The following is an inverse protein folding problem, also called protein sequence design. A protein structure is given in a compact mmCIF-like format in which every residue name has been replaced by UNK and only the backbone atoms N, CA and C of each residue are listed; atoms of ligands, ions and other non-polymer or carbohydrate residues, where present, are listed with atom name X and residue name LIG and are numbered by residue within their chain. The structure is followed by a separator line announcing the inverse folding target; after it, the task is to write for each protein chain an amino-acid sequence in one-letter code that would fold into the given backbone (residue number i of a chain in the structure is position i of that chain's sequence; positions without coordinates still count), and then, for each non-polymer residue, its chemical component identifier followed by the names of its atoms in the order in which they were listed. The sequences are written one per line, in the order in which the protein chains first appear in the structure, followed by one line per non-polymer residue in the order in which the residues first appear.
data_IF_474927822419
#
_entry.id   IF_474927822419
#
_cell.length_a   1.000
_cell.length_b   1.000
_cell.length_c   1.000
_cell.angle_alpha   90.00
_cell.angle_beta   90.00
_cell.angle_gamma   90.00
#
_symmetry.space_group_name_H-M   'P 1'
#
loop_
_entity.id
_entity.type
_entity.pdbx_description
1 polymer ?
#
# COMPACT_ATOMS: atom_id res chain seq x y z
N UNK A 1 0.59 23.77 3.41
CA UNK A 1 0.08 22.29 3.41
C UNK A 1 -1.93 22.82 2.79
N UNK A 2 -1.52 22.47 1.18
CA UNK A 2 -4.34 22.32 1.59
C UNK A 2 -4.18 20.89 2.18
N UNK A 3 -5.25 21.51 3.32
CA UNK A 3 -5.81 20.21 3.97
C UNK A 3 -7.17 19.66 3.20
N UNK A 4 -7.59 18.94 3.26
CA UNK A 4 -8.34 18.24 2.18
C UNK A 4 -9.49 18.81 2.74
N UNK A 5 -10.66 18.42 1.94
CA UNK A 5 -12.04 19.09 2.25
C UNK A 5 -12.84 18.18 3.47
N UNK A 6 -12.87 19.04 4.40
CA UNK A 6 -13.38 18.34 5.71
C UNK A 6 -12.84 19.39 7.06
N UNK A 7 -13.97 18.53 8.25
CA UNK A 7 -13.53 18.96 9.57
C UNK A 7 -12.34 18.12 9.88
N UNK A 8 -11.11 18.62 10.38
CA UNK A 8 -9.62 18.06 10.82
C UNK A 8 -10.37 17.53 11.90
N UNK A 9 -9.90 16.61 12.68
CA UNK A 9 -10.55 16.13 14.09
C UNK A 9 -9.02 15.50 14.59
N UNK A 10 -7.89 15.15 14.47
CA UNK A 10 -6.44 15.03 14.62
C UNK A 10 -5.57 15.41 13.46
N UNK A 11 -4.41 15.91 14.36
CA UNK A 11 -3.04 16.27 13.93
C UNK A 11 -2.42 15.61 14.54
N UNK A 12 -0.61 15.31 13.57
CA UNK A 12 0.17 14.67 14.32
C UNK A 12 1.29 14.75 13.46
N UNK A 13 2.64 15.33 13.84
CA UNK A 13 3.95 14.54 13.61
C UNK A 13 4.26 13.41 14.10
N UNK A 14 4.10 12.35 13.57
CA UNK A 14 4.37 10.84 13.75
C UNK A 14 6.38 10.89 13.79
N UNK A 15 6.90 9.62 14.05
CA UNK A 15 7.87 9.19 13.15
C UNK A 15 8.43 8.98 12.18
N UNK A 16 7.27 8.62 11.08
CA UNK A 16 7.36 8.70 9.89
C UNK A 16 6.69 9.27 9.17
N UNK A 17 5.32 9.99 9.48
CA UNK A 17 4.81 10.34 8.50
C UNK A 17 4.54 11.68 9.41
N UNK A 18 3.51 12.58 8.59
CA UNK A 18 2.89 14.01 8.92
C UNK A 18 1.05 13.13 8.98
N UNK A 19 0.39 12.85 10.29
CA UNK A 19 -0.83 11.96 10.47
C UNK A 19 -2.01 13.25 10.21
N UNK A 20 -2.80 13.13 9.84
CA UNK A 20 -4.21 13.80 9.78
C UNK A 20 -5.31 12.79 10.10
N UNK A 21 -6.26 13.21 10.53
CA UNK A 21 -7.61 12.59 10.78
C UNK A 21 -8.69 13.60 10.40
N UNK A 22 -9.45 13.45 9.31
CA UNK A 22 -10.45 14.09 8.85
C UNK A 22 -11.81 13.20 8.48
N UNK A 23 -12.44 14.52 9.24
CA UNK A 23 -14.27 13.98 8.67
C UNK A 23 -14.63 14.33 7.41
N UNK A 24 -15.55 13.96 6.70
CA UNK A 24 -16.18 14.82 5.19
C UNK A 24 -17.45 13.82 5.52
N UNK A 25 -18.51 14.54 6.25
CA UNK A 25 -19.69 13.94 6.16
C UNK A 25 -19.92 12.55 6.98
N UNK A 26 -20.30 11.51 6.43
CA UNK A 26 -20.18 10.12 6.96
C UNK A 26 -18.90 9.19 7.37
N UNK A 27 -18.11 10.07 6.29
CA UNK A 27 -16.65 8.81 6.05
C UNK A 27 -15.40 9.71 7.02
N UNK A 28 -14.97 9.06 7.61
CA UNK A 28 -13.54 9.90 8.29
C UNK A 28 -12.60 8.86 7.76
N UNK A 29 -11.49 9.52 7.26
CA UNK A 29 -10.40 9.46 6.42
C UNK A 29 -8.69 9.81 7.33
N UNK A 30 -8.51 8.42 7.64
CA UNK A 30 -6.81 8.77 7.71
C UNK A 30 -5.96 9.10 6.67
N UNK A 31 -4.91 9.95 6.82
CA UNK A 31 -4.18 10.73 5.64
C UNK A 31 -2.53 10.25 6.54
N UNK A 32 -1.84 10.22 5.80
CA UNK A 32 -0.57 10.16 6.01
C UNK A 32 0.52 10.96 4.92
N UNK A 33 0.90 11.92 5.46
CA UNK A 33 1.88 12.58 4.00
C UNK A 33 0.77 13.15 3.05
N UNK A 34 -0.47 13.86 3.77
CA UNK A 34 -1.48 13.81 2.84
C UNK A 34 -1.83 13.20 1.48
N UNK A 35 -1.98 11.93 1.86
CA UNK A 35 -2.07 10.83 1.07
C UNK A 35 -3.45 9.99 1.65
N UNK A 36 -4.56 9.64 1.10
CA UNK A 36 -5.84 8.56 2.02
C UNK A 36 -4.93 7.05 1.66
N UNK A 37 -4.99 7.03 3.43
CA UNK A 37 -4.58 5.60 3.69
C UNK A 37 -5.52 4.66 4.73
N UNK A 38 -6.48 4.58 5.16
CA UNK A 38 -7.67 4.40 5.16
C UNK A 38 -9.12 4.96 5.33
N UNK A 39 -10.22 4.57 4.79
CA UNK A 39 -11.44 5.24 5.14
C UNK A 39 -12.54 4.71 5.84
N UNK A 40 -13.30 5.34 6.79
CA UNK A 40 -14.06 4.25 7.91
C UNK A 40 -15.53 4.83 7.84
N UNK A 41 -16.75 4.58 7.41
CA UNK A 41 -17.97 5.36 7.88
C UNK A 41 -17.94 5.28 9.44
N UNK A 42 -18.55 6.25 9.74
CA UNK A 42 -18.82 6.54 11.52
C UNK A 42 -20.11 5.76 12.12
N UNK A 43 -20.97 5.66 11.07
CA UNK A 43 -21.67 4.80 11.47
C UNK A 43 -21.80 3.49 11.62
N UNK A 44 -21.17 2.65 10.29
CA UNK A 44 -20.81 1.44 10.20
C UNK A 44 -19.60 1.23 10.05
N UNK A 45 -18.78 1.13 11.53
CA UNK A 45 -16.76 1.20 11.33
C UNK A 45 -16.72 -0.14 10.91
N UNK A 46 -17.11 -1.06 11.06
CA UNK A 46 -16.49 -2.69 10.20
C UNK A 46 -16.77 -2.44 8.51
N UNK A 47 -17.58 -1.48 7.83
CA UNK A 47 -18.00 -1.62 6.41
C UNK A 47 -16.73 -1.35 5.77
N UNK A 48 -16.37 -1.85 4.71
CA UNK A 48 -15.42 -1.54 3.70
C UNK A 48 -15.44 -0.09 2.86
N UNK A 49 -15.02 0.80 3.46
CA UNK A 49 -15.57 2.35 2.66
C UNK A 49 -14.89 1.55 1.29
N UNK A 50 -12.84 1.56 1.12
CA UNK A 50 -12.30 1.38 0.18
C UNK A 50 -12.42 0.09 -0.87
N UNK A 51 -12.52 0.08 -2.36
CA UNK A 51 -13.10 -1.02 -2.57
C UNK A 51 -11.86 -2.22 -2.80
N UNK A 52 -10.77 -1.90 -2.82
CA UNK A 52 -9.48 -2.85 -2.82
C UNK A 52 -9.29 -3.30 -1.33
N UNK A 53 -9.65 -2.80 -0.21
CA UNK A 53 -10.20 -3.44 0.83
C UNK A 53 -11.04 -4.77 1.19
N UNK A 54 -11.49 -4.93 0.32
CA UNK A 54 -12.76 -6.03 -0.44
C UNK A 54 -12.26 -7.35 -1.18
N UNK A 55 -10.83 -7.00 -1.50
CA UNK A 55 -10.08 -8.58 -2.05
C UNK A 55 -9.65 -9.42 -1.38
N UNK A 56 -9.05 -8.17 0.08
CA UNK A 56 -8.65 -8.84 1.29
C UNK A 56 -8.98 -10.38 1.29
N UNK A 57 -10.57 -10.43 1.56
CA UNK A 57 -11.48 -11.55 1.20
C UNK A 57 -11.16 -12.70 0.16
N UNK A 58 -10.30 -12.48 -1.03
CA UNK A 58 -9.56 -13.32 -1.75
C UNK A 58 -9.11 -14.77 -1.18
N UNK A 59 -8.22 -14.39 -0.20
CA UNK A 59 -7.40 -15.34 1.12
C UNK A 59 -8.61 -16.29 1.32
N UNK A 60 -9.71 -16.31 1.63
CA UNK A 60 -10.54 -17.46 1.97
C UNK A 60 -11.21 -17.93 0.69
N UNK A 61 -11.22 -18.01 -0.83
CA UNK A 61 -11.55 -18.47 -1.71
C UNK A 61 -10.48 -19.37 -1.68
N UNK A 62 -9.23 -19.02 -1.67
CA UNK A 62 -8.20 -20.26 -1.94
C UNK A 62 -7.76 -21.19 -0.27
N UNK A 63 -8.02 -20.51 0.93
CA UNK A 63 -8.17 -20.82 2.07
C UNK A 63 -9.19 -21.12 2.53
N UNK A 64 -10.92 -21.56 2.56
CA UNK A 64 -11.99 -21.64 3.47
C UNK A 64 -11.43 -21.59 4.53
N UNK A 65 -10.75 -22.82 4.99
CA UNK A 65 -10.43 -22.75 6.59
C UNK A 65 -9.52 -22.13 6.67
N UNK A 66 -9.04 -20.81 6.41
CA UNK A 66 -8.31 -19.91 7.13
C UNK A 66 -9.26 -19.28 8.68
N UNK A 67 -7.83 -19.46 9.39
CA UNK A 67 -8.08 -19.34 11.03
C UNK A 67 -7.03 -18.10 11.64
N UNK A 68 -5.72 -18.65 11.50
CA UNK A 68 -4.88 -17.62 11.64
C UNK A 68 -4.42 -16.52 10.55
N UNK A 69 -4.57 -15.34 10.90
CA UNK A 69 -4.16 -14.20 9.87
C UNK A 69 -3.76 -12.95 10.52
N UNK A 70 -2.94 -12.58 9.49
CA UNK A 70 -1.44 -11.80 9.89
C UNK A 70 -1.76 -11.05 8.50
N UNK A 71 -2.28 -9.16 9.48
CA UNK A 71 -2.20 -8.03 8.48
C UNK A 71 -0.87 -7.48 8.57
N UNK A 72 -0.11 -7.03 7.82
CA UNK A 72 1.38 -6.16 7.52
C UNK A 72 1.02 -5.07 6.84
N UNK A 73 0.89 -3.98 8.00
CA UNK A 73 0.31 -2.74 7.92
C UNK A 73 -1.27 -2.76 8.53
N UNK A 74 -1.75 -1.44 9.23
CA UNK A 74 -2.64 -1.14 10.36
C UNK A 74 -3.27 -0.47 9.66
N UNK A 75 -3.34 0.86 9.65
CA UNK A 75 -3.98 2.22 9.22
C UNK A 75 -4.76 2.37 9.64
N UNK A 76 -6.06 3.00 9.44
CA UNK A 76 -7.79 3.00 10.21
C UNK A 76 -8.15 1.57 11.18
N UNK A 77 -7.52 0.32 10.70
CA UNK A 77 -7.42 -1.27 10.81
C UNK A 77 -8.94 -1.63 10.07
N UNK A 78 -9.06 -1.13 9.10
CA UNK A 78 -10.32 -1.18 8.71
C UNK A 78 -10.50 -2.93 7.59
N UNK A 79 -9.73 -3.45 7.42
CA UNK A 79 -9.90 -4.94 7.14
C UNK A 79 -9.66 -5.81 8.05
N UNK A 80 -9.24 -5.34 9.43
CA UNK A 80 -8.90 -6.47 10.39
C UNK A 80 -10.89 -5.98 11.32
N UNK A 81 -10.95 -5.91 11.06
CA UNK A 81 -12.59 -5.38 11.90
C UNK A 81 -13.09 -6.03 11.24
N UNK A 82 -13.42 -5.14 9.63
CA UNK A 82 -14.07 -6.21 9.24
C UNK A 82 -14.11 -7.66 9.00
N UNK A 83 -12.86 -8.23 8.93
CA UNK A 83 -12.67 -10.09 9.38
C UNK A 83 -13.61 -10.03 10.74
N UNK A 84 -13.01 -9.46 11.53
CA UNK A 84 -13.66 -9.69 12.83
C UNK A 84 -14.63 -10.04 13.07
N UNK A 85 -15.57 -8.92 12.51
CA UNK A 85 -17.03 -9.13 12.23
C UNK A 85 -17.98 -10.24 11.14
N UNK A 86 -17.36 -10.64 10.18
CA UNK A 86 -17.19 -11.21 8.94
C UNK A 86 -17.26 -12.88 9.36
N UNK A 87 -16.28 -13.10 10.12
CA UNK A 87 -15.31 -14.40 10.39
C UNK A 87 -15.74 -14.93 12.00
N UNK A 88 -16.35 -14.95 12.63
CA UNK A 88 -16.51 -16.04 14.05
C UNK A 88 -15.52 -16.44 14.51
N UNK A 89 -14.55 -17.12 14.10
CA UNK A 89 -13.67 -18.25 14.18
C UNK A 89 -12.26 -17.58 13.94
N UNK A 90 -11.96 -16.18 12.84
CA UNK A 90 -10.59 -16.09 12.87
C UNK A 90 -9.95 -15.02 13.94
N UNK A 91 -8.58 -15.44 14.00
CA UNK A 91 -8.05 -15.03 14.95
C UNK A 91 -6.33 -14.00 14.16
N UNK A 92 -6.68 -12.95 14.75
CA UNK A 92 -6.14 -11.70 13.81
C UNK A 92 -4.95 -11.36 14.54
N UNK A 93 -4.00 -11.25 13.64
CA UNK A 93 -2.51 -10.29 14.12
C UNK A 93 -2.08 -9.17 13.43
N UNK A 94 -1.95 -7.93 13.87
CA UNK A 94 -1.75 -7.33 12.80
C UNK A 94 -0.13 -6.39 13.51
N UNK A 95 0.38 -6.18 12.58
CA UNK A 95 1.99 -5.42 12.88
C UNK A 95 1.54 -4.20 11.95
N UNK A 96 1.81 -3.02 12.92
CA UNK A 96 2.08 -1.63 12.60
C UNK A 96 3.18 -1.08 12.70
N UNK A 97 4.02 -0.24 12.38
CA UNK A 97 4.89 0.10 12.28
C UNK A 97 4.91 1.72 13.27
N UNK A 98 4.14 2.51 12.67
CA UNK A 98 3.97 3.65 13.60
C UNK A 98 2.80 3.60 15.15
N UNK A 99 3.49 3.36 16.11
CA UNK A 99 2.43 3.72 16.70
C UNK A 99 1.55 4.72 17.23
N UNK A 100 1.63 6.03 16.39
CA UNK A 100 0.94 6.87 16.26
C UNK A 100 -0.27 6.62 15.79
N UNK A 101 0.20 5.91 14.93
CA UNK A 101 -1.11 5.10 13.88
C UNK A 101 -1.86 4.44 14.17
N UNK A 102 -1.30 3.23 15.65
CA UNK A 102 -2.28 2.59 16.45
C UNK A 102 -2.62 3.17 17.05
N UNK A 103 -2.26 4.81 18.03
CA UNK A 103 -3.37 5.15 18.76
C UNK A 103 -4.56 6.21 18.11
N UNK A 104 -4.35 6.58 16.85
CA UNK A 104 -5.09 7.22 16.22
C UNK A 104 -6.10 6.25 15.80
N UNK A 105 -6.01 4.98 15.59
CA UNK A 105 -7.25 4.16 15.11
C UNK A 105 -7.74 3.87 16.40
N UNK A 106 -6.99 3.83 17.53
CA UNK A 106 -7.84 3.37 18.20
C UNK A 106 -9.04 4.75 19.06
N UNK A 107 -8.48 5.43 18.84
CA UNK A 107 -8.89 7.04 19.23
C UNK A 107 -9.90 7.25 18.44
N UNK A 108 -10.12 7.30 17.08
CA UNK A 108 -10.73 7.49 16.23
C UNK A 108 -11.58 6.53 15.09
N UNK A 109 -10.75 5.47 15.20
CA UNK A 109 -11.42 4.19 13.67
C UNK A 109 -12.36 3.08 15.02
N UNK A 110 -12.21 3.55 15.93
CA UNK A 110 -13.27 2.32 16.34
C UNK A 110 -12.43 0.79 16.45
N UNK A 111 -11.03 1.07 16.65
CA UNK A 111 -10.58 -0.20 17.10
C UNK A 111 -10.08 -0.84 18.25
N UNK A 112 -11.19 -2.07 18.04
CA UNK A 112 -11.24 -3.16 19.27
C UNK A 112 -10.02 -3.23 20.27
N UNK A 113 -10.13 -3.00 21.85
CA UNK A 113 -9.27 -3.34 22.48
C UNK A 113 -8.41 -4.81 22.36
N UNK A 114 -7.17 -4.86 22.33
CA UNK A 114 -6.19 -6.29 22.08
C UNK A 114 -6.05 -6.62 23.70
N UNK A 115 -6.40 -7.14 23.99
CA UNK A 115 -6.54 -8.04 25.31
C UNK A 115 -6.32 -9.46 25.97
N UNK A 116 -6.04 -10.21 26.58
CA UNK A 116 -6.24 -11.29 26.70
C UNK A 116 -7.48 -11.90 26.73
N UNK A 117 -7.83 -12.87 25.88
CA UNK A 117 -8.58 -13.34 25.16
C UNK A 117 -9.40 -12.60 23.83
N UNK A 118 -8.70 -11.51 23.62
CA UNK A 118 -9.31 -11.17 22.22
C UNK A 118 -9.22 -11.59 21.23
N UNK A 119 -9.95 -11.51 19.96
CA UNK A 119 -9.05 -12.13 18.67
C UNK A 119 -8.50 -11.57 17.68
N UNK A 120 -8.16 -10.15 18.01
CA UNK A 120 -6.88 -9.32 17.76
C UNK A 120 -5.90 -8.94 18.63
N UNK A 121 -4.70 -9.05 18.06
CA UNK A 121 -3.27 -8.53 18.96
C UNK A 121 -2.43 -7.86 18.13
N UNK A 122 -2.23 -6.60 18.44
CA UNK A 122 -1.41 -5.61 17.43
C UNK A 122 0.14 -5.52 18.34
N UNK A 123 0.66 -5.61 17.05
CA UNK A 123 2.54 -5.33 17.31
C UNK A 123 2.95 -3.95 16.72
N UNK A 124 4.06 -3.31 17.62
CA UNK A 124 3.93 -2.30 17.45
C UNK A 124 5.70 -2.54 16.92
N UNK A 125 5.83 -3.21 15.60
CA UNK A 125 7.16 -3.71 15.33
C UNK A 125 7.14 -3.35 13.32
N UNK A 126 8.46 -3.80 12.93
CA UNK A 126 8.82 -3.62 11.82
C UNK A 126 8.14 -4.59 11.41
N UNK A 127 7.01 -4.75 10.05
CA UNK A 127 7.09 -6.63 9.93
C UNK A 127 7.97 -7.81 9.73
N UNK A 128 9.26 -7.32 9.03
CA UNK A 128 10.17 -8.54 8.80
C UNK A 128 11.08 -8.75 9.97
N UNK A 129 10.94 -7.77 10.98
CA UNK A 129 11.78 -8.34 12.58
C UNK A 129 10.48 -9.14 13.51
N UNK A 130 9.61 -8.61 13.24
CA UNK A 130 7.89 -9.22 13.87
C UNK A 130 8.12 -10.76 13.29
N UNK A 131 8.25 -10.62 11.80
CA UNK A 131 8.09 -12.11 11.15
C UNK A 131 9.39 -12.96 11.47
N UNK A 132 10.51 -12.48 11.83
CA UNK A 132 12.24 -13.07 11.76
C UNK A 132 11.60 -13.72 13.05
N UNK A 133 11.11 -12.69 14.25
CA UNK A 133 10.77 -13.54 15.92
C UNK A 133 9.77 -14.79 15.87
N UNK A 134 8.82 -14.55 15.18
CA UNK A 134 7.82 -15.16 15.71
C UNK A 134 7.61 -16.75 15.29
N UNK A 135 7.19 -17.65 15.84
CA UNK A 135 7.07 -19.16 15.74
C UNK A 135 5.63 -19.25 15.39
N UNK A 136 4.72 -18.13 15.17
CA UNK A 136 3.55 -18.52 14.87
C UNK A 136 3.60 -18.61 13.28
N UNK A 137 2.98 -19.70 12.90
CA UNK A 137 2.37 -19.74 11.15
C UNK A 137 1.06 -18.95 10.83
N UNK A 138 1.02 -18.64 9.77
CA UNK A 138 -0.64 -18.15 9.39
C UNK A 138 -0.77 -18.90 8.23
N UNK A 139 -2.47 -19.10 7.87
CA UNK A 139 -3.53 -19.82 7.06
C UNK A 139 -3.68 -18.56 6.16
N UNK A 140 -3.20 -17.41 6.43
CA UNK A 140 -3.87 -15.84 5.34
C UNK A 140 -2.65 -14.78 6.51
N UNK A 141 -2.04 -14.21 5.21
CA UNK A 141 -1.26 -13.11 4.98
C UNK A 141 -1.63 -12.14 4.40
N UNK A 142 -2.06 -10.71 4.45
CA UNK A 142 -2.36 -9.85 3.80
C UNK A 142 -1.13 -8.65 4.04
N UNK A 143 -0.60 -8.19 2.77
CA UNK A 143 0.68 -7.20 2.71
C UNK A 143 -0.01 -6.00 2.39
N UNK A 144 -0.20 -4.90 3.09
CA UNK A 144 -0.90 -3.68 2.98
C UNK A 144 -0.49 -2.42 3.31
N UNK A 145 1.19 -2.86 3.38
CA UNK A 145 1.80 -1.43 4.07
C UNK A 145 2.77 -0.78 2.81
N UNK A 146 1.56 -0.77 1.91
CA UNK A 146 2.18 0.07 0.81
C UNK A 146 1.51 1.46 0.52
N UNK A 147 2.14 2.40 -0.03
CA UNK A 147 1.68 3.65 -0.04
C UNK A 147 2.14 4.25 -1.56
N UNK A 148 1.20 4.93 -2.31
CA UNK A 148 1.76 5.42 -3.56
C UNK A 148 3.09 6.56 -3.59
N UNK A 149 3.48 6.60 -2.59
CA UNK A 149 4.58 7.49 -2.52
C UNK A 149 5.68 6.90 -1.67
N UNK A 150 5.33 6.24 -1.07
CA UNK A 150 6.83 5.04 -0.27
C UNK A 150 6.30 3.48 -0.11
N UNK A 151 6.87 2.97 -0.49
CA UNK A 151 7.32 1.68 -0.57
C UNK A 151 8.16 0.76 0.46
N UNK A 152 7.71 0.06 1.03
CA UNK A 152 9.62 -0.41 2.15
C UNK A 152 9.86 -1.33 1.26
N UNK A 153 11.12 -0.96 0.36
CA UNK A 153 12.04 -2.41 -0.54
C UNK A 153 11.87 -3.10 0.41
N UNK A 154 11.93 -3.56 1.53
CA UNK A 154 12.97 -4.44 2.31
C UNK A 154 11.36 -5.70 2.53
N UNK A 155 10.33 -5.44 2.53
CA UNK A 155 9.10 -5.88 2.57
C UNK A 155 8.76 -6.59 0.38
N UNK A 156 9.62 -6.30 0.13
CA UNK A 156 8.87 -6.88 -1.31
C UNK A 156 10.28 -7.14 -2.32
N UNK A 157 11.39 -7.96 -1.31
CA UNK A 157 12.42 -8.49 -1.66
C UNK A 157 12.37 -9.98 -1.67
N UNK A 158 13.08 -11.09 -2.63
CA UNK A 158 12.75 -12.19 -2.14
C UNK A 158 12.91 -12.91 -0.90
N UNK A 159 13.96 -12.65 -0.38
CA UNK A 159 14.26 -13.17 0.58
C UNK A 159 12.61 -12.49 1.93
N UNK A 160 12.53 -11.72 1.74
CA UNK A 160 10.97 -11.72 2.74
C UNK A 160 10.03 -12.09 1.98
N UNK A 161 9.95 -12.62 0.54
CA UNK A 161 8.56 -13.86 0.69
C UNK A 161 9.32 -14.97 0.88
N UNK A 162 10.29 -15.62 1.00
CA UNK A 162 10.93 -17.02 1.19
C UNK A 162 10.61 -16.64 2.61
N UNK A 163 11.28 -15.60 3.49
CA UNK A 163 10.52 -15.48 5.49
C UNK A 163 8.79 -15.49 4.87
N UNK A 164 8.02 -15.48 4.55
CA UNK A 164 6.43 -15.50 4.36
C UNK A 164 6.18 -17.28 4.15
N UNK A 165 7.47 -17.57 3.30
CA UNK A 165 6.32 -18.99 2.96
C UNK A 165 7.34 -19.55 4.13
N UNK A 166 7.91 -19.65 4.98
CA UNK A 166 8.25 -20.19 5.80
C UNK A 166 7.63 -19.74 7.50
N UNK A 167 6.60 -18.64 6.97
CA UNK A 167 5.77 -18.29 8.16
C UNK A 167 4.33 -18.42 7.58
N UNK A 168 4.14 -19.15 6.67
CA UNK A 168 2.32 -19.84 6.02
C UNK A 168 2.21 -21.04 6.88
N UNK A 169 1.58 -21.56 6.94
CA UNK A 169 0.77 -22.94 6.74
C UNK A 169 1.01 -23.77 5.60
N UNK A 170 0.52 -25.51 5.42
CA UNK A 170 0.89 -25.79 4.21
C UNK A 170 -0.06 -25.31 2.93
N UNK A 171 -1.50 -24.82 3.91
CA UNK A 171 -2.16 -24.40 2.34
C UNK A 171 -2.51 -22.46 2.41
N UNK A 172 -1.07 -21.95 3.13
CA UNK A 172 -1.16 -20.59 3.15
C UNK A 172 -1.16 -19.69 2.47
N UNK A 173 -1.58 -18.81 2.32
CA UNK A 173 -1.95 -17.93 1.19
C UNK A 173 -1.41 -16.53 1.57
N UNK A 174 -0.79 -15.48 0.37
CA UNK A 174 -0.39 -14.00 0.71
C UNK A 174 -1.63 -13.57 0.32
N UNK A 175 -2.10 -12.31 -0.05
CA UNK A 175 -2.89 -11.21 -0.87
C UNK A 175 -1.93 -10.17 0.02
N UNK A 176 -1.76 -9.78 -1.51
CA UNK A 176 -0.42 -7.98 -1.61
C UNK A 176 -1.28 -7.26 -2.04
N UNK A 177 -1.61 -6.04 -1.57
CA UNK A 177 -1.69 -4.52 -2.48
C UNK A 177 -0.58 -4.01 -2.67
N UNK A 178 -0.58 -3.53 -3.78
CA UNK A 178 0.18 -2.80 -5.11
C UNK A 178 -0.50 -1.70 -5.92
N UNK A 179 -0.12 -0.64 -5.68
CA UNK A 179 -0.86 0.75 -6.73
C UNK A 179 0.11 0.62 -7.86
N UNK A 180 -0.20 0.69 -8.77
CA UNK A 180 0.39 0.67 -10.29
C UNK A 180 -0.60 0.67 -11.08
N UNK A 181 -0.19 0.18 -12.58
CA UNK A 181 -1.23 -0.38 -13.51
C UNK A 181 -0.61 -1.47 -14.21
N UNK A 182 -1.74 -2.42 -15.34
CA UNK A 182 -0.67 -3.18 -15.60
C UNK A 182 -0.15 -3.14 -16.68
N UNK A 183 -0.12 -2.11 -17.50
CA UNK A 183 0.03 -1.49 -19.01
C UNK A 183 1.19 -0.11 -18.78
N UNK A 184 2.61 -0.34 -19.38
CA UNK A 184 3.33 1.08 -19.59
C UNK A 184 4.01 1.32 -18.45
N UNK A 185 4.93 2.27 -18.25
CA UNK A 185 6.04 2.25 -16.95
C UNK A 185 5.63 2.13 -15.61
N UNK A 186 4.05 2.80 -15.56
CA UNK A 186 3.29 2.52 -14.27
C UNK A 186 3.59 0.77 -13.92
N UNK A 187 3.57 -0.03 -14.78
CA UNK A 187 3.28 -1.53 -14.50
C UNK A 187 4.82 -1.74 -13.98
N UNK A 188 5.89 -1.62 -13.86
CA UNK A 188 7.15 -2.01 -13.61
C UNK A 188 6.77 -2.61 -12.26
N UNK A 189 6.67 -1.82 -11.31
CA UNK A 189 6.35 -2.10 -10.08
C UNK A 189 5.70 -3.02 -9.76
N UNK A 190 4.41 -3.40 -10.33
CA UNK A 190 4.13 -4.49 -9.96
C UNK A 190 4.50 -5.69 -10.47
N UNK A 191 5.37 -5.66 -12.30
CA UNK A 191 5.77 -6.93 -12.63
C UNK A 191 7.05 -7.25 -11.86
N UNK A 192 7.99 -6.65 -11.46
CA UNK A 192 8.94 -6.66 -10.67
C UNK A 192 8.91 -7.25 -9.06
N UNK A 193 7.17 -7.17 -8.22
CA UNK A 193 6.97 -7.60 -7.34
C UNK A 193 6.29 -9.21 -7.90
N UNK A 194 5.75 -8.65 -9.02
CA UNK A 194 5.02 -10.21 -9.50
C UNK A 194 6.62 -11.37 -9.80
N UNK A 195 7.20 -10.59 -10.79
CA UNK A 195 8.61 -11.63 -10.81
C UNK A 195 9.22 -12.04 -9.44
N UNK A 196 8.84 -11.38 -8.78
CA UNK A 196 9.84 -11.91 -7.22
C UNK A 196 8.92 -12.48 -6.14
N UNK A 197 7.82 -12.18 -6.19
CA UNK A 197 6.60 -13.50 -5.53
C UNK A 197 6.93 -15.30 -5.97
N UNK A 198 6.70 -14.63 -7.69
CA UNK A 198 6.66 -15.95 -8.25
C UNK A 198 7.80 -17.35 -8.25
N UNK A 199 8.85 -15.96 -8.00
CA UNK A 199 10.17 -17.30 -7.39
C UNK A 199 10.35 -17.89 -6.60
N UNK A 200 8.92 -17.99 -5.11
CA UNK A 200 8.74 -18.44 -4.25
C UNK A 200 7.55 -19.34 -3.69
N UNK A 201 6.24 -18.96 -4.39
CA UNK A 201 5.18 -19.41 -4.57
C UNK A 201 4.83 -19.60 -5.89
N UNK A 202 4.71 -21.22 -6.14
CA UNK A 202 4.09 -21.51 -7.58
C UNK A 202 2.89 -21.17 -8.04
N UNK A 203 2.09 -20.34 -7.44
CA UNK A 203 0.96 -20.31 -8.44
C UNK A 203 0.49 -18.53 -7.51
N UNK A 204 0.30 -17.56 -8.87
CA UNK A 204 0.34 -16.43 -8.30
C UNK A 204 -0.90 -15.36 -9.01
N UNK A 205 -2.50 -15.28 -8.38
CA UNK A 205 -3.00 -14.68 -9.37
C UNK A 205 -3.21 -12.91 -9.44
N UNK A 206 -3.49 -12.48 -10.18
CA UNK A 206 -3.34 -11.04 -10.29
C UNK A 206 -4.92 -10.85 -10.94
N UNK A 207 -5.11 -9.39 -9.74
CA UNK A 207 -6.37 -9.19 -9.54
C UNK A 207 -6.55 -7.36 -9.82
N UNK A 208 -7.36 -6.94 -10.81
CA UNK A 208 -7.37 -5.63 -11.03
C UNK A 208 -8.44 -4.81 -10.25
N UNK A 209 -8.20 -3.76 -9.51
CA UNK A 209 -9.65 -3.14 -8.98
C UNK A 209 -10.80 -2.18 -9.87
N UNK A 210 -10.30 -2.01 -11.01
CA UNK A 210 -10.94 -1.63 -12.31
C UNK A 210 -10.56 -2.27 -13.07
N UNK A 211 -11.59 -2.05 -14.70
CA UNK A 211 -11.64 -2.41 -15.79
C UNK A 211 -10.68 -2.16 -16.74
N UNK A 212 -9.71 -0.65 -16.74
CA UNK A 212 -8.86 -0.27 -17.51
C UNK A 212 -7.75 -0.79 -16.93
N UNK A 213 -7.11 -1.42 -17.43
CA UNK A 213 -5.63 -2.10 -16.73
C UNK A 213 -4.47 -0.70 -17.42
N UNK A 214 -4.98 0.17 -18.35
CA UNK A 214 -3.95 0.86 -17.76
C UNK A 214 -4.36 1.69 -17.12
N UNK A 215 -5.00 2.36 -16.08
CA UNK A 215 -5.33 3.11 -14.74
C UNK A 215 -4.49 2.69 -13.84
N UNK A 216 -4.28 3.70 -13.49
CA UNK A 216 -3.34 3.40 -12.00
C UNK A 216 -4.61 3.10 -11.47
N UNK A 217 -4.32 2.18 -10.13
CA UNK A 217 -5.19 1.13 -9.27
C UNK A 217 -4.52 0.59 -8.39
N UNK A 218 -5.12 -0.20 -7.69
CA UNK A 218 -4.49 -0.94 -6.60
C UNK A 218 -4.81 -2.40 -7.17
N UNK A 219 -3.42 -2.88 -7.17
CA UNK A 219 -3.27 -4.16 -8.14
C UNK A 219 -3.05 -5.48 -6.81
N UNK A 220 -3.80 -6.55 -6.23
CA UNK A 220 -4.33 -7.28 -6.38
C UNK A 220 -3.10 -8.84 -6.31
N UNK A 221 -1.88 -9.17 -5.89
CA UNK A 221 -1.35 -10.52 -6.01
C UNK A 221 -2.29 -11.54 -4.93
N UNK A 222 -2.64 -12.56 -5.59
CA UNK A 222 -2.80 -13.87 -4.16
C UNK A 222 -1.88 -14.68 -4.59
N UNK A 223 -1.00 -15.20 -3.85
CA UNK A 223 0.49 -16.39 -4.25
C UNK A 223 0.25 -17.32 -3.12
N UNK A 224 -0.18 -18.69 -3.51
CA UNK A 224 -0.72 -19.55 -2.64
C UNK A 224 0.65 -20.51 -2.88
N UNK A 225 0.61 -21.23 -1.65
CA UNK A 225 1.73 -21.76 -0.94
C UNK A 225 1.76 -23.03 -1.66
N UNK A 226 0.80 -23.65 -2.01
CA UNK A 226 0.37 -25.24 -1.75
C UNK A 226 -1.12 -25.20 -2.80
N UNK A 227 -1.69 -25.88 -3.61
CA UNK A 227 -0.77 -26.48 -4.66
C UNK A 227 -0.42 -26.12 -5.64
N UNK A 228 0.15 -26.84 -6.55
CA UNK A 228 0.93 -26.29 -7.95
C UNK A 228 -0.43 -26.47 -8.97
N UNK A 229 -1.45 -25.94 -8.52
CA UNK A 229 -2.65 -26.32 -9.45
C UNK A 229 -2.88 -24.51 -10.20
N UNK A 230 -3.06 -24.25 -11.59
CA UNK A 230 -3.34 -23.29 -11.60
C UNK A 230 -5.11 -23.37 -11.89
N UNK A 231 -6.12 -22.45 -11.33
CA UNK A 231 -7.48 -22.73 -11.57
C UNK A 231 -7.55 -21.48 -13.04
N UNK A 232 -8.07 -22.22 -13.55
CA UNK A 232 -9.01 -21.27 -14.68
C UNK A 232 -9.84 -20.53 -14.01
N UNK A 233 -10.84 -19.36 -14.76
CA UNK A 233 -11.58 -18.64 -14.09
C UNK A 233 -13.10 -19.37 -13.86
N UNK A 234 -13.24 -20.06 -14.86
CA UNK A 234 -14.41 -21.18 -14.08
C UNK A 234 -14.11 -22.55 -13.01
N UNK A 235 -12.80 -22.86 -12.92
CA UNK A 235 -12.34 -23.26 -11.81
C UNK A 235 -12.53 -22.54 -10.42
N UNK A 236 -11.84 -21.45 -10.82
CA UNK A 236 -12.24 -20.13 -9.31
C UNK A 236 -13.54 -19.98 -9.46
N UNK A 237 -15.07 -19.70 -10.37
CA UNK A 237 -16.25 -19.76 -9.70
C UNK A 237 -16.33 -21.16 -9.30
N UNK A 238 -15.91 -22.03 -9.52
CA UNK A 238 -16.48 -23.42 -8.75
C UNK A 238 -16.12 -23.76 -7.39
N UNK A 239 -14.41 -23.31 -6.91
CA UNK A 239 -14.11 -22.84 -6.04
C UNK A 239 -14.96 -21.99 -4.96
N UNK A 240 -15.50 -20.62 -5.47
CA UNK A 240 -16.35 -19.47 -4.70
C UNK A 240 -17.61 -20.67 -4.49
N UNK A 241 -18.40 -21.20 -5.69
CA UNK A 241 -18.98 -21.99 -5.21
C UNK A 241 -19.59 -22.70 -4.19
N UNK A 242 -18.53 -24.01 -3.96
CA UNK A 242 -18.46 -24.97 -3.35
C UNK A 242 -18.20 -24.05 -1.79
N UNK A 243 -17.03 -23.28 -2.04
CA UNK A 243 -17.33 -22.57 -0.33
C UNK A 243 -18.61 -21.88 -0.06
N UNK A 244 -19.70 -21.42 -0.46
CA UNK A 244 -20.97 -20.86 -0.20
C UNK A 244 -21.53 -22.47 0.59
N UNK A 245 -21.37 -23.46 0.19
CA UNK A 245 -22.24 -24.72 0.72
C UNK A 245 -21.28 -24.78 2.19
N UNK A 246 -20.08 -24.16 2.49
CA UNK A 246 -19.67 -24.85 3.75
C UNK A 246 -19.50 -23.66 5.12
N UNK A 247 -20.30 -23.16 4.56
CA UNK A 247 -21.60 -21.97 6.00
C UNK A 247 -20.30 -20.89 6.16
N UNK A 248 -19.42 -20.61 5.34
CA UNK A 248 -18.47 -19.67 5.43
C UNK A 248 -18.86 -18.60 5.13
N UNK A 249 -19.18 -17.37 5.65
CA UNK A 249 -19.56 -15.95 5.32
C UNK A 249 -19.41 -15.10 4.25
N UNK A 250 -17.81 -16.09 3.82
CA UNK A 250 -16.85 -15.75 2.87
C UNK A 250 -17.42 -15.15 1.30
N UNK A 251 -18.89 -15.99 1.30
CA UNK A 251 -19.32 -15.56 -0.29
C UNK A 251 -19.83 -14.25 -0.39
N UNK A 252 -20.49 -13.89 0.75
CA UNK A 252 -21.16 -12.45 0.87
C UNK A 252 -20.28 -11.32 1.04
N UNK A 253 -18.96 -11.17 1.08
CA UNK A 253 -18.25 -10.16 0.85
C UNK A 253 -16.93 -10.31 -0.43
N UNK A 254 -17.62 -11.33 -1.26
CA UNK A 254 -17.09 -11.41 -2.82
C UNK A 254 -18.00 -11.72 -4.04
N UNK A 255 -19.12 -11.64 -2.70
CA UNK A 255 -20.39 -11.45 -4.45
C UNK A 255 -20.90 -10.30 -4.94
N UNK A 256 -20.59 -9.18 -3.86
CA UNK A 256 -20.55 -7.85 -4.13
C UNK A 256 -19.52 -7.20 -5.19
N UNK A 257 -18.51 -7.86 -5.12
CA UNK A 257 -17.26 -8.18 -6.21
C UNK A 257 -17.74 -9.06 -7.60
N UNK A 258 -17.56 -8.21 -8.66
CA UNK A 258 -17.54 -9.02 -10.08
C UNK A 258 -15.89 -9.45 -9.62
N UNK A 259 -15.44 -9.96 -8.89
CA UNK A 259 -13.85 -9.94 -8.48
C UNK A 259 -13.11 -10.85 -9.96
N UNK A 260 -13.81 -11.66 -10.45
CA UNK A 260 -13.24 -13.08 -11.46
C UNK A 260 -13.34 -12.00 -12.65
N UNK A 261 -14.23 -11.33 -12.81
CA UNK A 261 -13.75 -10.11 -14.17
C UNK A 261 -12.78 -8.80 -14.17
N UNK A 262 -12.69 -9.02 -12.41
CA UNK A 262 -11.10 -8.54 -12.61
C UNK A 262 -9.70 -9.31 -12.50
N UNK A 263 -9.92 -11.12 -12.95
CA UNK A 263 -8.87 -11.53 -12.80
C UNK A 263 -8.01 -11.33 -14.33
N UNK A 264 -6.93 -10.79 -14.04
CA UNK A 264 -6.23 -10.69 -15.39
C UNK A 264 -5.50 -11.99 -15.70
N UNK A 265 -5.94 -12.16 -17.01
CA UNK A 265 -5.47 -13.76 -17.54
C UNK A 265 -4.59 -13.39 -18.42
N UNK A 266 -4.12 -12.29 -18.88
CA UNK A 266 -2.76 -11.97 -19.47
C UNK A 266 -1.51 -11.96 -19.30
N UNK A 267 -0.72 -12.75 -20.22
CA UNK A 267 1.02 -12.71 -19.72
C UNK A 267 1.65 -11.57 -18.86
N UNK A 268 2.06 -11.50 -18.07
CA UNK A 268 3.11 -10.61 -17.07
C UNK A 268 4.13 -11.02 -17.89
N UNK A 269 4.56 -9.97 -19.01
CA UNK A 269 5.70 -9.62 -19.54
C UNK A 269 6.63 -9.62 -18.32
N UNK A 270 8.10 -10.03 -17.45
CA UNK A 270 8.72 -10.03 -16.50
C UNK A 270 10.19 -9.95 -17.04
N UNK A 271 10.95 -10.18 -18.43
CA UNK A 271 12.34 -9.94 -18.63
C UNK A 271 13.02 -9.21 -18.72
N UNK A 272 12.10 -7.27 -18.58
CA UNK A 272 12.63 -6.17 -18.54
C UNK A 272 12.59 -5.41 -16.98
N UNK A 273 12.08 -6.41 -16.35
CA UNK A 273 12.15 -5.81 -14.60
C UNK A 273 13.14 -6.57 -13.83
N UNK A 274 13.72 -5.88 -13.11
CA UNK A 274 14.55 -6.41 -12.01
C UNK A 274 13.40 -7.81 -11.07
N UNK A 275 14.41 -8.82 -10.53
CA UNK A 275 14.52 -9.55 -9.46
C UNK A 275 14.50 -8.55 -8.45
N UNK A 276 13.68 -8.69 -7.24
CA UNK A 276 13.94 -7.74 -5.86
C UNK A 276 14.75 -8.65 -4.54
N UNK A 277 15.44 -7.99 -4.83
CA UNK A 277 16.65 -8.92 -3.58
C UNK A 277 16.86 -7.51 -2.62
N UNK A 278 17.70 -8.34 -1.57
CA UNK A 278 17.89 -7.46 -0.21
C UNK A 278 19.22 -6.65 -0.72
N UNK A 279 19.57 -7.37 -1.80
CA UNK A 279 21.22 -6.23 -1.87
C UNK A 279 20.45 -5.52 -3.61
N UNK A 280 19.48 -5.73 -4.14
CA UNK A 280 19.15 -5.05 -5.26
C UNK A 280 17.76 -4.68 -5.52
N UNK A 281 16.96 -4.04 -4.97
CA UNK A 281 15.51 -3.39 -4.78
C UNK A 281 15.49 -1.92 -5.28
N UNK A 282 15.63 -1.44 -6.45
CA UNK A 282 15.29 -0.16 -6.73
C UNK A 282 13.75 0.75 -6.89
N UNK A 283 13.31 -0.02 -6.43
CA UNK A 283 11.67 0.64 -5.58
C UNK A 283 11.61 1.86 -6.21
N UNK A 284 12.36 3.21 -5.28
CA UNK A 284 12.11 4.37 -5.61
C UNK A 284 12.19 4.78 -7.49
N UNK A 285 12.95 3.80 -8.26
CA UNK A 285 12.73 3.88 -9.59
C UNK A 285 11.47 3.33 -10.31
N UNK A 286 11.27 2.37 -9.68
CA UNK A 286 10.06 1.61 -10.42
C UNK A 286 9.08 2.64 -9.48
N UNK A 287 8.90 2.79 -8.62
CA UNK A 287 7.59 3.77 -8.42
C UNK A 287 7.30 5.08 -8.79
N UNK A 288 8.86 5.46 -9.30
CA UNK A 288 8.59 7.08 -9.99
C UNK A 288 7.54 7.50 -10.62
N UNK A 289 7.44 6.30 -12.07
CA UNK A 289 6.14 6.56 -13.02
C UNK A 289 4.33 6.59 -12.06
N UNK A 290 4.73 5.99 -11.14
CA UNK A 290 3.42 6.43 -10.17
C UNK A 290 3.37 7.38 -9.38
N UNK A 291 4.50 7.71 -8.49
CA UNK A 291 4.39 8.88 -7.78
C UNK A 291 3.81 10.67 -8.67
N UNK A 292 4.40 10.16 -9.89
CA UNK A 292 3.76 11.59 -10.52
C UNK A 292 2.67 11.87 -11.20
N UNK A 293 1.62 10.78 -10.99
CA UNK A 293 0.82 10.52 -11.75
C UNK A 293 -0.87 11.19 -10.31
N UNK A 294 -1.98 11.99 -10.71
CA UNK A 294 -2.76 11.80 -9.93
C UNK A 294 -3.57 10.80 -9.78
N UNK A 295 -3.36 10.07 -8.33
CA UNK A 295 -4.35 8.72 -7.84
C UNK A 295 -5.39 9.45 -7.82
N UNK A 296 -6.80 9.22 -8.10
CA UNK A 296 -8.22 9.56 -7.63
C UNK A 296 -8.16 8.09 -6.78
N UNK A 297 -8.53 7.96 -5.60
CA UNK A 297 -9.49 7.19 -5.13
C UNK A 297 -10.91 8.19 -5.28
N UNK A 298 -11.85 6.85 -5.86
CA UNK A 298 -12.86 7.51 -5.74
C UNK A 298 -14.16 8.10 -4.29
N UNK A 299 -13.85 9.34 -4.83
CA UNK A 299 -15.14 10.20 -3.95
C UNK A 299 -13.15 11.09 -3.20
N UNK A 300 -12.32 10.72 -3.40
CA UNK A 300 -11.14 12.31 -3.12
C UNK A 300 -11.14 13.37 -4.19
N UNK A 301 -11.72 14.69 -3.39
CA UNK A 301 -11.60 15.57 -4.27
C UNK A 301 -10.02 16.27 -5.02
N UNK A 302 -10.22 15.66 -6.05
CA UNK A 302 -8.62 16.01 -6.74
C UNK A 302 -8.04 17.31 -6.22
N UNK A 303 -6.76 17.36 -5.76
CA UNK A 303 -5.86 18.69 -5.47
C UNK A 303 -5.63 19.16 -6.82
N UNK A 304 -6.35 20.51 -6.95
CA UNK A 304 -5.82 21.24 -8.50
C UNK A 304 -4.56 21.18 -8.40
N UNK A 305 -3.63 21.17 -9.42
CA UNK A 305 -2.39 21.07 -9.92
C UNK A 305 -1.69 22.99 -9.45
N UNK A 306 -1.72 23.22 -8.13
CA UNK A 306 -1.26 24.56 -7.83
C UNK A 306 0.12 24.50 -7.28
N UNK A 307 0.91 23.76 -7.97
CA UNK A 307 2.19 23.99 -7.40
C UNK A 307 3.00 23.54 -8.38
N UNK A 308 3.71 24.89 -9.01
CA UNK A 308 5.01 25.31 -9.56
C UNK A 308 5.24 24.87 -11.24
N UNK A 309 4.15 24.88 -11.69
CA UNK A 309 3.95 25.11 -13.56
C UNK A 309 4.64 26.12 -13.79
N UNK A 310 5.16 26.68 -12.81
CA UNK A 310 6.77 27.76 -13.52
C UNK A 310 7.71 27.42 -13.89
N UNK A 311 8.18 26.39 -13.04
CA UNK A 311 9.79 25.42 -13.21
C UNK A 311 9.92 24.65 -14.57
N UNK A 312 8.87 24.36 -15.09
CA UNK A 312 8.77 23.20 -16.47
C UNK A 312 9.08 23.83 -18.04
N UNK A 313 9.19 25.13 -17.88
CA UNK A 313 9.71 26.17 -18.95
C UNK A 313 11.71 26.28 -19.01
N UNK A 314 12.26 25.43 -19.52
CA UNK A 314 13.15 25.18 -19.70
C UNK A 314 14.28 26.70 -19.55
N UNK A 315 13.38 27.66 -20.44
CA UNK A 315 14.00 29.51 -20.43
C UNK A 315 13.65 30.07 -18.88
N UNK A 316 12.56 29.75 -17.83
CA UNK A 316 12.61 29.78 -16.51
C UNK A 316 13.99 29.65 -16.10
N UNK A 317 14.30 28.16 -16.00
CA UNK A 317 15.92 27.89 -15.46
C UNK A 317 16.86 28.18 -15.55
N UNK A 318 16.89 28.64 -17.22
CA UNK A 318 17.70 29.28 -17.74
C UNK A 318 17.84 30.50 -17.06
N UNK A 319 16.85 31.61 -17.02
CA UNK A 319 16.90 32.64 -16.08
C UNK A 319 17.16 32.87 -14.68
N UNK A 320 16.68 32.27 -14.42
CA UNK A 320 17.30 32.28 -12.77
C UNK A 320 18.62 31.68 -12.54
N UNK A 321 19.13 30.90 -13.41
CA UNK A 321 20.70 30.42 -13.39
C UNK A 321 21.47 31.56 -13.80
N UNK A 322 20.93 32.42 -14.83
CA UNK A 322 21.68 33.45 -15.54
C UNK A 322 21.75 34.70 -14.05
N UNK A 323 20.54 34.46 -13.48
CA UNK A 323 20.74 36.08 -12.28
C UNK A 323 21.41 35.98 -11.30
N UNK A 324 21.51 33.93 -10.76
CA UNK A 324 22.55 33.80 -9.82
C UNK A 324 23.84 33.85 -10.42
N UNK A 325 24.30 33.99 -11.40
CA UNK A 325 25.61 33.72 -12.10
C UNK A 325 26.01 35.10 -11.88
N UNK A 326 25.25 36.23 -12.58
CA UNK A 326 25.07 37.92 -12.60
C UNK A 326 25.66 37.97 -10.92
N UNK A 327 24.67 37.75 -10.35
CA UNK A 327 24.68 38.30 -8.55
C UNK A 327 25.77 37.13 -7.87
N UNK A 328 26.66 36.41 -8.20
CA UNK A 328 28.03 35.81 -8.03
C UNK A 328 28.92 36.49 -8.59
N UNK A 329 28.99 37.14 -9.56
CA UNK A 329 30.16 38.36 -10.95
C UNK A 329 30.09 39.28 -9.99
N UNK A 330 29.04 40.01 -9.76
CA UNK A 330 28.88 41.10 -9.07
C UNK A 330 29.41 41.33 -7.64
N UNK A 331 28.97 40.27 -6.84
CA UNK A 331 29.75 40.38 -5.69
C UNK A 331 31.02 40.23 -5.34
N UNK A 332 31.48 39.17 -6.74
CA UNK A 332 33.13 38.90 -6.46
C UNK A 332 33.62 40.14 -7.19
N UNK A 333 32.94 41.46 -7.84
CA UNK A 333 33.71 41.89 -8.66
C UNK A 333 34.00 43.26 -7.40
N UNK A 334 32.89 43.09 -6.81
CA UNK A 334 32.62 44.59 -5.21
C UNK A 334 33.62 44.23 -4.59
N UNK A 335 33.72 42.90 -4.30
CA UNK A 335 34.92 42.43 -3.15
C UNK A 335 36.38 42.45 -3.59
N UNK A 336 36.28 42.37 -5.01
CA UNK A 336 38.04 42.80 -5.56
C UNK A 336 38.25 44.40 -5.40
N UNK A 337 37.14 45.04 -5.82
CA UNK A 337 37.51 46.64 -5.91
C UNK A 337 37.08 46.71 -4.70
N UNK A 338 36.37 46.53 -3.58
CA UNK A 338 37.06 46.83 -1.89
C UNK A 338 38.79 46.81 -1.65
N UNK A 339 38.70 45.66 -2.03
CA UNK A 339 40.46 44.83 -1.53
C UNK A 339 41.47 45.89 -2.43
N UNK A 340 41.26 46.54 -3.74
CA UNK A 340 42.14 47.38 -4.26
C UNK A 340 41.92 48.81 -3.76
N UNK A 341 41.02 49.03 -3.62
CA UNK A 341 40.54 50.26 -2.73
C UNK A 341 41.52 50.83 -1.39
N UNK A 342 41.54 49.27 -0.83
CA UNK A 342 42.50 48.87 0.26
C UNK A 342 44.03 49.02 0.20
N UNK A 343 44.18 48.78 -0.94
CA UNK A 343 45.86 48.79 -1.22
C UNK A 343 46.45 50.28 -1.81
N UNK A 344 45.59 51.10 -2.06
CA UNK A 344 45.61 51.98 -2.69
C UNK A 344 45.61 53.31 -1.34
N UNK A 345 45.10 52.91 -0.45
CA UNK A 345 44.95 53.71 0.97
C UNK A 345 46.33 53.52 2.08
N UNK A 346 47.24 52.60 1.58
CA UNK A 346 48.36 52.83 2.26
C UNK A 346 49.99 52.98 1.43
#
# INVERSE_FOLDING_TARGET
MIHPTGALVYEKETLYSHLDVIDNGNIRTLYLDGNIHSQMYKDKPEELVNTYTKYFHLGFLFNPNAKDVLFVGGGGFSGPKNFLSMYSDVRIDVVEIDPDVISAARDYFNLPVDNDGSRIMIYNDDARNFLSKTEKKYDLIILDAFSKNYVPFHLMTLEYFQLLDKKLTSDGVIISNIIGSMTGDRSNIVRAVYETISQVFPSVYVFTTEHNSGNLQNIMLAAMKSPTVEYSKDELRQLASNNDNNNHNSSTALDDLDYLEHLYEAELKTNDVPLLTDQFAPVEILINPVTNEPYNFENVPTKGSTGLSWIEDTNSIKLVLLTLIAAVWIFYTQKEWKRNQKKMSL
#
